data_IF_170052762247
#
_entry.id   IF_170052762247
#
_cell.length_a   1.000
_cell.length_b   1.000
_cell.length_c   1.000
_cell.angle_alpha   90.00
_cell.angle_beta   90.00
_cell.angle_gamma   90.00
#
_symmetry.space_group_name_H-M   'P 1'
#
loop_
_entity.id
_entity.type
_entity.pdbx_description
1 polymer ?
#
# COMPACT_ATOMS: atom_id res chain seq x y z
N UNK A 1 17.43 -17.22 0.42
CA UNK A 1 16.43 -17.34 1.39
C UNK A 1 16.55 -16.44 2.36
N UNK A 2 17.22 -15.67 3.31
CA UNK A 2 16.67 -14.46 4.05
C UNK A 2 16.23 -13.42 2.93
N UNK A 3 17.85 -13.07 1.79
CA UNK A 3 17.37 -12.04 1.45
C UNK A 3 16.75 -11.87 0.07
N UNK A 4 15.70 -12.99 -0.27
CA UNK A 4 14.20 -13.28 -1.11
C UNK A 4 13.38 -12.75 0.24
N UNK A 5 13.40 -13.07 1.31
CA UNK A 5 12.05 -12.86 1.92
C UNK A 5 12.56 -11.24 2.55
N UNK A 6 13.17 -10.89 2.68
CA UNK A 6 13.98 -9.03 2.81
C UNK A 6 13.37 -8.51 1.66
N UNK A 7 13.42 -8.84 -0.03
CA UNK A 7 13.20 -8.19 -1.18
C UNK A 7 11.18 -8.62 -0.72
N UNK A 8 10.85 -9.47 -0.61
CA UNK A 8 9.23 -9.61 -0.77
C UNK A 8 8.67 -8.85 0.35
N UNK A 9 9.49 -8.37 1.71
CA UNK A 9 8.98 -7.31 2.25
C UNK A 9 9.33 -6.31 2.01
N UNK A 10 10.29 -5.76 1.17
CA UNK A 10 10.19 -4.67 1.05
C UNK A 10 9.68 -3.83 -0.40
N UNK A 11 8.72 -4.80 -1.14
CA UNK A 11 8.05 -4.69 -2.29
C UNK A 11 6.80 -3.57 -2.00
N UNK A 12 6.33 -3.66 -0.83
CA UNK A 12 5.35 -2.69 -0.13
C UNK A 12 5.60 -1.27 -0.04
N UNK A 13 6.46 -1.55 0.18
CA UNK A 13 7.61 -0.16 0.91
C UNK A 13 8.11 0.72 -0.34
N UNK A 14 8.87 0.21 -1.73
CA UNK A 14 9.23 0.14 -2.62
C UNK A 14 7.81 0.67 -3.62
N UNK A 15 7.11 0.10 -3.87
CA UNK A 15 5.75 0.79 -4.51
C UNK A 15 5.03 1.99 -3.86
N UNK A 16 5.40 1.88 -2.57
CA UNK A 16 4.77 3.15 -1.73
C UNK A 16 5.65 4.72 -2.13
N UNK A 17 7.07 4.37 -2.07
CA UNK A 17 8.30 5.16 -2.41
C UNK A 17 8.02 5.71 -4.23
N UNK A 18 7.61 4.85 -5.31
CA UNK A 18 7.76 5.15 -6.56
C UNK A 18 6.01 5.71 -6.46
N UNK A 19 5.08 5.16 -6.06
CA UNK A 19 3.75 6.10 -5.98
C UNK A 19 3.90 7.12 -5.72
N UNK A 20 4.33 7.67 -4.49
CA UNK A 20 4.53 8.71 -3.66
C UNK A 20 5.77 9.76 -4.49
N UNK A 21 6.38 9.21 -4.69
CA UNK A 21 7.80 10.00 -6.01
C UNK A 21 6.90 10.58 -7.52
N UNK A 22 6.01 9.78 -8.19
CA UNK A 22 5.03 10.32 -9.06
C UNK A 22 4.02 11.38 -8.97
N UNK A 23 3.20 10.95 -7.65
CA UNK A 23 2.71 12.45 -7.16
C UNK A 23 3.43 13.48 -6.96
N UNK A 24 4.54 13.53 -5.98
CA UNK A 24 5.45 14.59 -5.69
C UNK A 24 5.81 15.51 -7.36
N UNK A 25 6.45 14.91 -8.39
CA UNK A 25 6.55 15.16 -9.72
C UNK A 25 5.27 15.87 -10.04
N UNK A 26 4.15 15.54 -10.83
CA UNK A 26 2.31 16.21 -10.71
C UNK A 26 2.59 16.90 -9.76
N UNK A 27 2.85 17.38 -8.64
CA UNK A 27 2.31 18.33 -7.59
C UNK A 27 3.34 19.82 -7.98
N UNK A 28 5.00 19.26 -8.28
CA UNK A 28 5.56 20.02 -8.41
C UNK A 28 5.27 20.99 -9.69
N UNK A 29 4.89 20.15 -10.50
CA UNK A 29 4.45 20.99 -12.24
C UNK A 29 3.43 21.99 -12.02
N UNK A 30 2.44 21.14 -10.99
CA UNK A 30 1.20 22.09 -10.55
C UNK A 30 1.30 23.17 -9.36
N UNK A 31 2.41 22.80 -8.51
CA UNK A 31 2.92 24.24 -8.14
C UNK A 31 3.15 25.44 -8.88
N UNK A 32 4.59 25.46 -9.58
CA UNK A 32 4.64 26.25 -10.59
C UNK A 32 3.99 27.15 -11.12
N UNK A 33 3.26 26.44 -11.94
CA UNK A 33 1.77 26.80 -12.80
C UNK A 33 0.70 27.74 -11.79
N UNK A 34 0.86 27.51 -10.52
CA UNK A 34 -0.28 28.05 -9.21
C UNK A 34 0.90 29.50 -8.98
N UNK A 35 1.91 29.31 -9.08
CA UNK A 35 3.05 30.30 -8.56
C UNK A 35 2.90 31.70 -9.76
N UNK A 36 3.24 30.76 -10.89
CA UNK A 36 2.39 31.97 -12.41
C UNK A 36 1.55 32.28 -11.97
N UNK A 37 0.40 31.61 -12.00
CA UNK A 37 -0.78 32.25 -11.55
C UNK A 37 -0.76 33.29 -11.34
N UNK A 38 -0.72 33.42 -9.71
CA UNK A 38 -0.04 34.43 -8.59
C UNK A 38 -0.07 35.36 -9.22
N UNK A 39 1.67 35.35 -9.99
CA UNK A 39 2.28 36.59 -10.30
C UNK A 39 1.39 37.11 -11.42
N UNK A 40 1.24 36.71 -12.13
CA UNK A 40 0.33 37.08 -13.23
C UNK A 40 -0.76 38.02 -13.27
N UNK A 41 -2.03 37.64 -11.92
CA UNK A 41 -2.88 38.05 -11.64
C UNK A 41 -2.59 39.12 -10.64
N UNK A 42 -1.57 39.34 -9.92
CA UNK A 42 -0.89 40.33 -8.90
C UNK A 42 -0.45 40.92 -9.74
N UNK A 43 0.42 41.30 -10.91
CA UNK A 43 1.14 42.18 -12.15
C UNK A 43 0.35 43.21 -12.72
N UNK A 44 -1.07 42.29 -12.44
CA UNK A 44 -2.27 42.67 -13.65
C UNK A 44 -3.22 43.72 -13.14
N UNK A 45 -3.70 43.28 -11.56
CA UNK A 45 -4.59 43.94 -10.93
C UNK A 45 -4.22 45.10 -10.04
N UNK A 46 -2.70 45.08 -9.84
CA UNK A 46 -1.83 46.02 -8.64
C UNK A 46 -2.46 45.95 -7.78
N UNK A 47 -2.68 44.60 -6.69
CA UNK A 47 -3.44 44.16 -5.70
C UNK A 47 -2.64 44.02 -4.71
N UNK A 48 -2.32 44.95 -3.88
CA UNK A 48 -1.51 45.27 -3.12
C UNK A 48 -1.54 45.11 -1.21
N UNK A 49 -2.85 44.77 -0.34
CA UNK A 49 -2.83 44.32 0.61
C UNK A 49 -4.65 43.69 0.50
N UNK A 50 -4.44 42.52 0.88
CA UNK A 50 -6.17 41.51 1.51
C UNK A 50 -6.22 42.59 2.79
N UNK A 51 -7.58 43.30 2.95
CA UNK A 51 -8.01 43.21 4.14
C UNK A 51 -8.32 42.67 5.44
N UNK A 52 -7.64 43.16 6.43
CA UNK A 52 -7.73 42.39 8.02
C UNK A 52 -9.15 41.49 7.78
N UNK A 53 -10.45 41.58 8.19
CA UNK A 53 -11.07 41.39 7.85
C UNK A 53 -11.58 39.94 6.81
N UNK A 54 -11.11 40.09 5.70
CA UNK A 54 -11.07 38.87 4.53
C UNK A 54 -9.78 38.27 5.60
N UNK A 55 -8.73 38.34 5.97
CA UNK A 55 -7.25 37.39 6.75
C UNK A 55 -8.22 36.06 7.17
N UNK A 56 -9.10 37.02 8.60
CA UNK A 56 -9.94 35.71 9.60
C UNK A 56 -10.59 34.44 9.22
N UNK A 57 -11.61 35.01 7.42
CA UNK A 57 -12.10 34.67 6.76
C UNK A 57 -11.28 33.28 6.13
N UNK A 58 -10.10 34.05 5.56
CA UNK A 58 -9.21 33.67 4.80
C UNK A 58 -8.88 31.89 5.29
N UNK A 59 -8.19 32.46 6.71
CA UNK A 59 -7.26 31.48 7.52
C UNK A 59 -8.40 30.29 8.01
N UNK A 60 -9.97 30.27 8.41
CA UNK A 60 -10.92 29.88 8.82
C UNK A 60 -10.93 28.67 7.16
N UNK A 61 -11.25 29.65 6.17
CA UNK A 61 -11.22 28.66 4.79
C UNK A 61 -10.41 27.47 4.99
N UNK A 62 -8.93 28.35 4.32
CA UNK A 62 -8.19 27.36 4.67
C UNK A 62 -7.80 26.63 4.97
N UNK A 63 -8.21 26.54 6.66
CA UNK A 63 -8.19 25.35 7.83
C UNK A 63 -9.31 24.32 7.04
N UNK A 64 -10.81 24.54 7.01
CA UNK A 64 -11.65 23.78 6.30
C UNK A 64 -11.04 23.21 4.84
N UNK A 65 -10.52 23.81 4.01
CA UNK A 65 -10.17 23.11 2.91
C UNK A 65 -9.32 22.05 2.83
N UNK A 66 -8.18 22.56 4.40
CA UNK A 66 -6.88 21.02 4.56
C UNK A 66 -7.91 20.33 5.26
N UNK A 67 -9.30 20.26 5.83
CA UNK A 67 -9.07 18.89 6.15
C UNK A 67 -10.15 18.62 5.28
N UNK A 68 -10.98 18.83 4.65
CA UNK A 68 -11.53 18.28 3.02
C UNK A 68 -11.04 17.69 2.67
N UNK A 69 -9.73 18.17 2.45
CA UNK A 69 -8.30 17.52 1.41
C UNK A 69 -8.10 16.44 2.60
N UNK A 70 -7.77 16.37 3.39
CA UNK A 70 -7.41 15.16 4.44
C UNK A 70 -9.18 14.21 4.21
N UNK A 71 -9.88 14.35 4.45
CA UNK A 71 -10.84 13.28 3.86
C UNK A 71 -11.22 12.85 2.86
N UNK A 72 -10.82 13.95 1.24
CA UNK A 72 -10.91 12.96 0.56
C UNK A 72 -9.77 12.26 -0.22
N UNK A 73 -8.46 12.64 0.66
CA UNK A 73 -7.62 11.69 0.08
C UNK A 73 -7.13 10.31 1.08
N UNK A 74 -8.22 9.99 2.29
CA UNK A 74 -8.69 8.57 3.18
C UNK A 74 -9.83 8.27 1.60
N UNK A 75 -10.80 9.20 0.89
CA UNK A 75 -11.85 8.60 0.53
C UNK A 75 -11.53 7.90 -0.87
N UNK A 76 -10.19 8.26 -1.65
CA UNK A 76 -9.27 8.14 -2.43
C UNK A 76 -8.90 6.72 -2.30
N UNK A 77 -8.21 6.55 -0.97
CA UNK A 77 -7.74 5.06 -0.64
C UNK A 77 -8.55 3.99 -0.41
N UNK A 78 -9.30 4.75 0.06
CA UNK A 78 -10.75 3.27 0.31
C UNK A 78 -11.24 2.82 -0.68
N UNK A 79 -11.43 4.05 -2.13
CA UNK A 79 -11.61 3.34 -3.59
C UNK A 79 -10.58 2.74 -4.10
N UNK A 80 -9.24 3.20 -3.37
CA UNK A 80 -8.21 2.39 -4.06
C UNK A 80 -8.43 0.49 -3.59
N UNK A 81 -7.89 0.80 -2.12
CA UNK A 81 -8.29 -0.37 -1.65
C UNK A 81 -9.52 -1.44 -1.63
N UNK A 82 -10.53 -1.16 -2.38
CA UNK A 82 -11.59 -1.76 -2.35
C UNK A 82 -11.89 -2.30 -3.60
N UNK A 83 -11.07 -1.43 -4.54
CA UNK A 83 -10.40 -2.20 -6.19
C UNK A 83 -9.55 -2.89 -6.15
N UNK A 84 -8.38 -2.79 -5.56
CA UNK A 84 -7.22 -3.72 -6.01
C UNK A 84 -7.84 -5.15 -4.69
N UNK A 85 -8.66 -4.67 -3.81
CA UNK A 85 -9.09 -6.48 -3.18
C UNK A 85 -10.24 -6.84 -3.57
N UNK A 86 -11.22 -6.28 -4.60
CA UNK A 86 -11.87 -6.96 -4.97
C UNK A 86 -11.49 -8.16 -6.42
N UNK A 87 -10.39 -7.23 -7.33
CA UNK A 87 -9.51 -7.97 -7.95
C UNK A 87 -8.69 -9.20 -7.77
N UNK A 88 -8.71 -8.95 -6.05
CA UNK A 88 -8.04 -10.38 -5.87
C UNK A 88 -6.30 -11.11 -5.78
N UNK A 89 -6.01 -9.73 -6.62
CA UNK A 89 -4.34 -9.89 -7.45
C UNK A 89 -3.40 -8.97 -6.73
N UNK A 90 -2.22 -9.36 -6.47
CA UNK A 90 -1.35 -8.35 -6.54
C UNK A 90 -1.13 -8.13 -5.05
N UNK A 91 -1.70 -8.95 -3.65
CA UNK A 91 -2.18 -8.23 -2.29
C UNK A 91 -0.71 -7.57 -1.95
N UNK A 92 0.05 -8.36 -2.29
CA UNK A 92 1.22 -8.65 -1.82
C UNK A 92 2.41 -6.95 -2.18
N UNK A 93 1.47 -6.59 -3.16
CA UNK A 93 1.89 -5.03 -3.52
C UNK A 93 0.95 -3.87 -3.32
N UNK A 94 -0.06 -4.37 -2.00
CA UNK A 94 -0.79 -3.13 -1.62
C UNK A 94 0.01 -2.13 -1.24
N UNK A 95 -0.34 -0.75 -1.20
CA UNK A 95 -0.05 0.55 -0.78
C UNK A 95 -0.56 0.18 0.70
N UNK A 96 0.28 0.54 1.66
CA UNK A 96 -0.11 1.21 3.14
C UNK A 96 -0.93 2.18 3.53
N UNK A 97 -1.98 1.44 4.39
CA UNK A 97 -2.72 2.83 4.43
C UNK A 97 -1.68 4.54 5.11
N UNK A 98 -1.03 3.99 5.89
CA UNK A 98 -0.19 5.35 6.33
C UNK A 98 0.13 6.63 5.55
N UNK A 99 0.28 6.11 4.10
CA UNK A 99 0.48 7.31 2.78
C UNK A 99 -0.54 7.65 2.94
N UNK A 100 -1.81 7.33 2.46
CA UNK A 100 -2.69 8.41 2.40
C UNK A 100 -3.29 9.07 3.62
N UNK A 101 -2.31 8.87 5.49
CA UNK A 101 -2.84 9.46 6.14
C UNK A 101 -4.01 9.09 6.36
N UNK A 102 -4.10 7.67 6.46
CA UNK A 102 -4.83 6.88 7.49
C UNK A 102 -4.34 6.24 8.90
N UNK A 103 -4.89 7.16 10.01
CA UNK A 103 -4.55 6.27 11.33
C UNK A 103 -5.39 5.80 11.94
N UNK A 104 -6.72 5.32 10.93
CA UNK A 104 -7.35 3.80 11.32
C UNK A 104 -6.18 2.83 12.05
N UNK A 105 -6.07 2.72 13.19
CA UNK A 105 -5.58 1.57 13.59
C UNK A 105 -5.81 0.32 12.83
N UNK A 106 -7.13 0.19 13.10
CA UNK A 106 -7.59 -1.20 12.59
C UNK A 106 -7.43 -1.91 11.22
N UNK A 107 -7.78 -0.76 10.32
CA UNK A 107 -7.68 -0.64 9.12
C UNK A 107 -6.19 -0.79 8.97
N UNK A 108 -5.48 -0.25 9.24
CA UNK A 108 -3.72 -0.31 9.41
C UNK A 108 -2.97 -1.70 9.46
N UNK A 109 -3.55 -2.50 10.75
CA UNK A 109 -3.45 -3.81 11.09
C UNK A 109 -4.56 -4.86 10.51
N UNK A 110 -5.34 -4.50 9.95
CA UNK A 110 -5.90 -5.63 8.89
C UNK A 110 -5.16 -5.42 7.98
N UNK A 111 -4.73 -4.68 6.53
CA UNK A 111 -4.01 -4.26 5.91
C UNK A 111 -2.66 -4.93 6.15
N UNK A 112 -1.67 -4.94 7.13
CA UNK A 112 -0.56 -4.97 7.07
C UNK A 112 -0.36 -6.61 7.85
N UNK A 113 -1.62 -7.35 8.14
CA UNK A 113 -2.39 -8.54 8.41
C UNK A 113 -2.31 -9.62 6.94
N UNK A 114 -2.50 -9.22 6.47
CA UNK A 114 -2.96 -9.30 4.39
C UNK A 114 -1.88 -9.44 3.99
N UNK A 115 -1.31 -8.18 4.16
CA UNK A 115 0.81 -8.56 3.57
C UNK A 115 0.98 -9.54 3.99
N UNK A 116 1.37 -9.36 5.36
CA UNK A 116 2.13 -10.63 5.47
C UNK A 116 1.51 -11.70 5.24
N UNK A 117 0.40 -12.51 5.22
CA UNK A 117 -0.42 -14.01 5.10
C UNK A 117 -0.29 -13.88 3.50
N UNK A 118 -0.42 -13.07 3.09
CA UNK A 118 -0.25 -12.94 1.37
C UNK A 118 1.42 -13.55 0.79
N UNK A 119 2.74 -12.66 1.35
CA UNK A 119 3.71 -12.82 1.50
C UNK A 119 4.33 -14.23 2.04
N UNK A 120 3.49 -14.94 3.12
CA UNK A 120 4.14 -16.19 3.57
C UNK A 120 3.45 -17.19 2.69
N UNK A 121 2.16 -16.85 1.70
CA UNK A 121 1.21 -17.60 1.30
C UNK A 121 2.13 -17.70 -0.16
N UNK A 122 2.94 -16.90 -0.47
CA UNK A 122 3.48 -16.93 -2.13
C UNK A 122 4.99 -17.76 -2.07
N UNK A 123 5.80 -17.27 -0.68
CA UNK A 123 6.94 -17.82 -0.26
C UNK A 123 6.93 -19.27 -0.55
N UNK A 124 6.07 -19.99 0.50
CA UNK A 124 5.31 -21.74 0.31
C UNK A 124 5.10 -22.16 -0.99
N UNK A 125 4.47 -21.32 -1.86
CA UNK A 125 3.84 -21.83 -3.39
C UNK A 125 5.06 -21.41 -4.15
N UNK A 126 6.36 -20.82 -4.11
CA UNK A 126 7.50 -20.67 -4.88
C UNK A 126 8.55 -21.69 -4.56
N UNK A 127 8.10 -22.25 -3.45
CA UNK A 127 8.99 -23.26 -2.60
C UNK A 127 8.32 -24.59 -3.33
N UNK A 128 7.55 -24.66 -3.83
CA UNK A 128 7.07 -25.83 -4.82
C UNK A 128 6.07 -26.23 -3.78
N UNK A 129 5.78 -26.02 -2.69
CA UNK A 129 5.06 -27.08 -1.69
C UNK A 129 3.14 -26.64 -1.91
N UNK A 130 3.01 -26.26 -3.26
CA UNK A 130 1.53 -26.07 -3.70
C UNK A 130 0.35 -27.18 -2.97
N UNK A 131 0.59 -28.23 -2.51
CA UNK A 131 0.06 -29.27 -1.82
C UNK A 131 -0.13 -29.10 -0.41
N UNK A 132 1.10 -28.22 -0.03
CA UNK A 132 0.62 -28.14 1.65
C UNK A 132 -0.41 -28.06 2.29
N UNK A 133 -1.21 -28.43 3.20
CA UNK A 133 -2.16 -27.75 4.12
C UNK A 133 -2.01 -26.07 4.15
N UNK A 134 -0.99 -25.82 5.19
CA UNK A 134 -1.11 -24.27 5.15
C UNK A 134 -1.34 -23.37 4.42
N UNK A 135 -1.34 -23.51 3.12
CA UNK A 135 -1.42 -22.88 1.68
C UNK A 135 -3.15 -22.95 1.83
N UNK A 136 -3.59 -23.77 2.19
CA UNK A 136 -5.04 -23.88 2.45
C UNK A 136 -5.79 -23.13 3.27
N UNK A 137 -4.59 -23.39 4.67
CA UNK A 137 -4.84 -22.55 5.42
C UNK A 137 -5.13 -20.21 5.28
N UNK A 138 -4.04 -20.29 4.86
CA UNK A 138 -3.37 -18.88 4.46
C UNK A 138 -4.66 -18.39 3.44
N UNK A 139 -5.04 -19.38 2.37
CA UNK A 139 -6.08 -18.90 1.63
C UNK A 139 -7.57 -18.11 2.42
N UNK A 140 -7.54 -19.23 3.22
CA UNK A 140 -9.04 -18.92 4.26
C UNK A 140 -8.74 -17.96 4.82
N UNK A 141 -7.19 -17.70 5.58
CA UNK A 141 -7.60 -16.30 6.29
C UNK A 141 -7.36 -15.43 5.26
N UNK A 142 -7.06 -14.85 4.17
CA UNK A 142 -7.11 -14.34 3.52
C UNK A 142 -8.19 -13.80 3.07
N UNK A 143 -9.03 -14.89 2.80
CA UNK A 143 -10.62 -14.32 2.62
C UNK A 143 -11.52 -13.92 3.52
N UNK A 144 -11.15 -14.63 4.63
CA UNK A 144 -11.79 -13.49 5.81
C UNK A 144 -11.47 -12.29 6.28
N UNK A 145 -9.62 -11.86 6.13
CA UNK A 145 -9.46 -10.85 5.97
C UNK A 145 -9.92 -9.69 5.57
N UNK A 146 -10.11 -10.10 3.70
CA UNK A 146 -10.44 -9.33 2.90
C UNK A 146 -11.94 -8.87 3.31
N UNK A 147 -13.17 -10.26 3.64
CA UNK A 147 -14.26 -9.54 4.06
C UNK A 147 -14.56 -8.74 5.25
N UNK A 148 -13.35 -8.33 5.87
CA UNK A 148 -13.34 -7.71 7.13
C UNK A 148 -12.76 -6.65 7.31
N UNK A 149 -11.97 -6.16 5.71
CA UNK A 149 -11.52 -5.14 5.22
C UNK A 149 -12.25 -4.12 4.02
N UNK A 150 -13.27 -4.97 3.52
CA UNK A 150 -14.56 -4.29 2.89
C UNK A 150 -15.36 -4.27 3.61
N UNK A 151 -15.81 -4.66 4.84
CA UNK A 151 -17.09 -4.28 5.85
C UNK A 151 -16.34 -2.39 6.38
N UNK A 152 -15.11 -2.81 7.24
CA UNK A 152 -14.48 -1.51 7.64
C UNK A 152 -14.06 -0.39 6.65
N UNK A 153 -13.63 -0.82 5.09
CA UNK A 153 -13.61 -0.02 4.53
C UNK A 153 -15.09 0.95 3.78
N UNK A 154 -16.19 0.23 3.80
CA UNK A 154 -17.40 0.27 3.42
C UNK A 154 -18.10 1.12 4.57
N UNK A 155 -17.51 0.97 5.88
CA UNK A 155 -18.70 1.65 7.06
C UNK A 155 -17.71 2.78 7.19
N UNK A 156 -16.32 3.10 6.88
CA UNK A 156 -15.70 4.29 7.09
C UNK A 156 -16.02 5.34 6.05
N UNK A 157 -15.82 4.41 4.68
CA UNK A 157 -16.01 5.57 3.51
C UNK A 157 -17.79 6.26 3.79
N UNK A 158 -18.77 5.58 4.29
CA UNK A 158 -20.08 5.99 4.01
C UNK A 158 -19.50 6.86 5.49
N UNK A 159 -18.70 7.37 6.50
CA UNK A 159 -18.90 7.99 7.55
C UNK A 159 -17.88 9.69 7.23
N UNK A 160 -16.97 8.96 6.38
CA UNK A 160 -15.97 9.55 5.60
C UNK A 160 -16.41 10.81 4.42
N UNK A 161 -17.35 10.23 3.96
CA UNK A 161 -18.59 11.03 3.17
C UNK A 161 -19.46 12.09 3.78
N UNK A 162 -19.86 11.73 4.48
CA UNK A 162 -20.79 12.57 5.55
C UNK A 162 -19.73 13.56 5.92
N UNK A 163 -18.74 12.98 6.46
CA UNK A 163 -17.74 14.36 6.97
C UNK A 163 -17.35 15.48 5.87
N UNK A 164 -16.83 14.95 4.38
CA UNK A 164 -16.65 15.50 3.58
C UNK A 164 -17.80 16.44 3.04
N UNK A 165 -19.35 16.31 2.77
CA UNK A 165 -20.18 17.16 3.01
C UNK A 165 -20.07 18.21 4.34
N UNK A 166 -20.24 17.78 5.55
CA UNK A 166 -20.10 18.90 6.29
C UNK A 166 -19.22 19.88 6.22
N UNK A 167 -18.08 19.19 6.07
CA UNK A 167 -16.84 20.28 5.85
C UNK A 167 -17.32 21.30 4.67
N UNK A 168 -17.63 20.61 3.25
CA UNK A 168 -18.05 21.32 2.35
C UNK A 168 -19.30 22.39 2.54
N UNK A 169 -20.45 21.89 3.47
CA UNK A 169 -21.27 23.16 3.71
C UNK A 169 -20.75 24.45 4.48
N UNK A 170 -19.59 23.55 5.19
CA UNK A 170 -19.06 25.11 6.47
C UNK A 170 -18.15 25.74 5.26
N UNK A 171 -17.54 25.05 4.31
CA UNK A 171 -16.82 25.76 3.30
C UNK A 171 -18.09 27.13 2.78
N UNK A 172 -18.96 26.45 1.95
CA UNK A 172 -19.70 27.24 1.50
C UNK A 172 -20.57 28.38 2.08
N UNK A 173 -20.82 27.82 3.69
CA UNK A 173 -21.12 29.27 4.03
C UNK A 173 -20.03 30.43 4.45
N UNK A 174 -18.91 29.93 4.17
CA UNK A 174 -17.95 31.14 4.78
C UNK A 174 -17.37 31.76 3.22
N UNK A 175 -17.59 30.92 2.12
CA UNK A 175 -17.55 31.28 0.62
C UNK A 175 -18.77 32.78 0.63
N UNK A 176 -19.75 32.26 1.44
CA UNK A 176 -21.46 33.01 0.74
C UNK A 176 -20.76 34.49 1.80
N UNK A 177 -20.08 34.76 2.50
CA UNK A 177 -19.50 35.63 3.62
C UNK A 177 -18.65 36.31 2.85
N UNK A 178 -17.79 35.86 1.28
CA UNK A 178 -16.84 36.28 0.85
C UNK A 178 -17.44 36.92 -0.21
N UNK A 179 -18.93 36.66 -0.39
CA UNK A 179 -19.89 37.28 -1.65
C UNK A 179 -19.36 38.78 -2.24
N UNK A 180 -19.57 39.47 -0.88
CA UNK A 180 -19.51 41.32 -0.75
C UNK A 180 -18.09 41.77 -1.04
N UNK A 181 -16.69 40.83 -1.59
CA UNK A 181 -15.36 41.39 -1.85
C UNK A 181 -15.40 41.63 -3.52
N UNK A 182 -14.93 42.56 -3.97
CA UNK A 182 -14.61 42.42 -5.00
C UNK A 182 -14.20 41.39 -5.93
N UNK A 183 -14.44 41.31 -7.16
CA UNK A 183 -14.29 40.04 -8.18
C UNK A 183 -12.52 39.99 -8.14
N UNK A 184 -11.96 40.24 -8.03
CA UNK A 184 -10.55 40.57 -8.26
C UNK A 184 -9.99 39.93 -7.04
N UNK A 185 -10.46 40.89 -5.95
CA UNK A 185 -10.07 39.61 -4.49
C UNK A 185 -10.27 38.46 -4.66
N UNK A 186 -11.66 37.91 -4.76
CA UNK A 186 -11.86 36.40 -4.71
C UNK A 186 -11.38 35.85 -5.76
N UNK A 187 -11.06 36.02 -6.60
CA UNK A 187 -10.35 35.30 -7.69
C UNK A 187 -8.99 35.00 -7.22
N UNK A 188 -8.20 36.14 -6.54
CA UNK A 188 -7.03 35.87 -6.40
C UNK A 188 -6.53 34.91 -5.25
N UNK A 189 -7.66 35.37 -4.15
CA UNK A 189 -7.74 34.46 -2.93
C UNK A 189 -7.73 33.20 -3.40
N UNK A 190 -8.72 32.71 -4.50
CA UNK A 190 -9.14 31.17 -5.18
C UNK A 190 -7.39 30.43 -5.60
N UNK A 191 -6.69 31.43 -5.83
CA UNK A 191 -5.50 31.11 -6.65
C UNK A 191 -4.57 30.65 -5.26
N UNK A 192 -4.84 31.32 -4.38
CA UNK A 192 -3.67 30.92 -3.13
C UNK A 192 -4.52 30.46 -2.17
N UNK A 193 -5.64 30.22 -2.22
CA UNK A 193 -6.18 29.02 -1.55
C UNK A 193 -5.69 27.36 -2.49
N UNK A 194 -5.83 27.03 -3.75
CA UNK A 194 -4.86 26.20 -4.47
C UNK A 194 -3.71 25.79 -4.02
N UNK A 195 -2.71 27.09 -4.22
CA UNK A 195 -1.64 27.29 -4.09
C UNK A 195 -1.06 26.35 -2.01
N UNK A 196 -1.83 27.21 -1.70
CA UNK A 196 -1.87 26.38 0.09
C UNK A 196 -2.15 24.99 0.26
N UNK A 197 -2.53 24.71 -0.59
CA UNK A 197 -3.37 23.02 -0.09
C UNK A 197 -2.30 22.32 -1.17
N UNK A 198 -1.73 22.69 -1.72
CA UNK A 198 -0.67 22.16 -2.98
C UNK A 198 0.53 22.04 -2.30
N UNK A 199 0.61 22.91 -1.77
CA UNK A 199 2.17 23.36 -0.73
C UNK A 199 2.45 22.05 0.03
N UNK A 200 1.09 22.16 0.87
CA UNK A 200 0.85 21.01 2.33
C UNK A 200 1.04 19.88 2.24
N UNK A 201 0.03 19.31 0.62
CA UNK A 201 -0.12 18.25 0.54
C UNK A 201 1.53 17.47 -0.49
N UNK A 202 2.06 18.73 -1.14
CA UNK A 202 3.49 18.24 -1.63
C UNK A 202 4.30 18.01 -0.42
N UNK A 203 4.57 18.81 1.07
CA UNK A 203 5.00 18.36 1.97
C UNK A 203 4.84 17.14 3.07
N UNK A 204 3.51 17.25 2.94
CA UNK A 204 2.78 15.78 3.64
C UNK A 204 3.50 14.87 2.88
N UNK A 205 3.01 14.49 1.46
CA UNK A 205 3.54 13.83 0.63
C UNK A 205 5.41 13.62 0.62
N UNK A 206 6.32 14.36 0.78
CA UNK A 206 7.48 14.15 1.41
C UNK A 206 7.56 13.60 2.36
N UNK A 207 6.96 14.17 3.35
CA UNK A 207 7.37 13.54 5.30
C UNK A 207 6.87 11.76 5.28
N UNK A 208 5.48 11.64 4.27
CA UNK A 208 4.90 10.03 3.75
C UNK A 208 6.46 9.50 3.33
N UNK A 209 7.07 10.08 1.74
CA UNK A 209 7.99 9.52 1.58
C UNK A 209 9.30 9.15 2.53
N UNK A 210 9.62 10.03 3.38
CA UNK A 210 10.62 9.82 4.40
C UNK A 210 10.13 8.59 5.59
N UNK A 211 8.80 8.76 5.49
CA UNK A 211 8.27 7.51 6.30
C UNK A 211 8.86 6.23 5.85
N UNK A 212 8.48 5.93 4.55
CA UNK A 212 8.74 4.77 4.21
C UNK A 212 9.91 4.39 3.69
N UNK A 213 10.89 5.10 3.38
CA UNK A 213 12.54 4.76 3.00
C UNK A 213 12.77 4.57 4.31
N UNK A 214 12.30 4.91 5.78
CA UNK A 214 13.03 4.37 6.77
C UNK A 214 12.59 3.45 7.37
N UNK A 215 11.37 3.09 6.78
CA UNK A 215 10.34 1.85 6.85
C UNK A 215 11.42 0.36 6.12
N UNK A 216 11.16 0.80 4.73
CA UNK A 216 12.26 0.02 4.00
C UNK A 216 13.68 -0.29 4.41
N UNK A 217 14.49 0.56 4.62
CA UNK A 217 15.41 0.52 5.16
C UNK A 217 15.79 -0.33 6.52
N UNK A 218 14.62 -0.46 7.37
CA UNK A 218 15.04 -0.85 8.91
C UNK A 218 14.10 -2.24 8.57
N UNK A 219 13.79 -2.97 7.61
CA UNK A 219 13.35 -4.24 7.30
C UNK A 219 14.48 -5.56 7.60
N UNK A 220 14.12 -6.28 8.51
CA UNK A 220 15.01 -7.46 8.88
C UNK A 220 13.82 -8.85 8.34
N UNK A 221 15.13 -9.64 7.82
CA UNK A 221 14.16 -11.75 7.62
C UNK A 221 14.06 -11.63 8.90
N UNK A 222 12.80 -12.75 8.78
CA UNK A 222 12.72 -13.35 10.01
C UNK A 222 13.18 -14.90 10.50
N UNK A 223 14.27 -15.19 9.27
CA UNK A 223 14.78 -16.05 9.55
C UNK A 223 16.25 -15.71 9.28
N UNK A 224 16.72 -16.66 10.39
CA UNK A 224 18.06 -16.41 10.85
C UNK A 224 18.80 -18.15 10.80
N UNK A 225 20.14 -18.10 9.79
CA UNK A 225 20.84 -19.26 9.52
C UNK A 225 21.72 -19.50 10.80
N UNK A 226 20.80 -20.60 11.37
CA UNK A 226 21.78 -21.04 12.50
C UNK A 226 22.73 -22.01 12.70
N UNK A 227 22.46 -22.71 11.31
CA UNK A 227 23.28 -24.15 11.03
C UNK A 227 23.30 -23.60 9.45
N UNK A 228 24.52 -22.97 8.92
CA UNK A 228 24.79 -23.31 7.51
C UNK A 228 23.91 -24.64 6.74
N UNK A 229 23.48 -25.06 6.11
CA UNK A 229 23.17 -26.22 5.19
C UNK A 229 24.92 -26.62 4.85
N UNK A 230 24.88 -27.84 5.31
CA UNK A 230 26.33 -28.40 5.14
C UNK A 230 26.20 -29.60 4.20
N UNK A 231 26.43 -29.71 3.26
CA UNK A 231 26.52 -30.96 1.98
C UNK A 231 27.48 -31.59 2.74
N UNK A 232 26.47 -32.81 3.54
CA UNK A 232 27.03 -33.81 3.64
C UNK A 232 26.83 -34.80 2.52
N UNK A 233 28.25 -35.61 2.08
CA UNK A 233 28.50 -36.42 1.06
C UNK A 233 27.82 -37.78 1.59
N UNK A 234 26.80 -38.29 2.11
CA UNK A 234 25.95 -39.03 3.21
C UNK A 234 25.47 -39.56 1.77
N UNK A 235 25.84 -40.92 1.72
CA UNK A 235 25.52 -42.18 0.89
C UNK A 235 23.83 -41.82 1.20
N UNK A 236 22.97 -41.98 -0.23
CA UNK A 236 21.40 -41.45 0.09
C UNK A 236 21.15 -43.03 0.69
N UNK A 237 20.13 -42.29 1.86
CA UNK A 237 19.29 -42.94 2.84
C UNK A 237 18.38 -44.08 1.66
N UNK A 238 18.11 -43.82 0.46
CA UNK A 238 17.47 -45.06 -0.61
C UNK A 238 17.81 -44.31 -1.76
N UNK A 239 17.55 -45.11 -2.76
CA UNK A 239 17.53 -46.53 -2.43
C UNK A 239 19.14 -47.09 -2.29
N UNK A 240 18.61 -48.09 -1.32
CA UNK A 240 20.38 -49.07 -1.43
C UNK A 240 20.13 -49.81 -2.44
N UNK A 241 21.33 -49.41 -3.38
CA UNK A 241 22.07 -50.08 -4.93
C UNK A 241 22.24 -51.73 -4.34
N UNK A 242 22.87 -51.78 -3.35
CA UNK A 242 23.55 -53.46 -3.01
C UNK A 242 22.53 -53.85 -2.88
N UNK A 243 21.49 -53.97 -2.30
CA UNK A 243 20.57 -54.68 -1.67
C UNK A 243 19.21 -55.06 -2.96
N UNK A 244 19.40 -53.60 -3.98
CA UNK A 244 17.98 -54.03 -4.85
C UNK A 244 18.87 -54.97 -6.11
N UNK A 245 20.16 -54.88 -5.64
CA UNK A 245 21.26 -55.43 -7.38
C UNK A 245 20.74 -56.98 -6.57
N UNK A 246 21.33 -57.36 -4.89
CA UNK A 246 21.29 -59.01 -4.59
C UNK A 246 19.54 -59.60 -4.71
N UNK A 247 18.57 -58.59 -4.08
CA UNK A 247 17.16 -59.08 -4.66
C UNK A 247 17.64 -59.40 -6.17
N UNK A 248 17.30 -58.63 -7.30
CA UNK A 248 17.11 -58.61 -8.38
C UNK A 248 18.00 -60.08 -9.20
N UNK A 249 19.35 -60.40 -8.42
CA UNK A 249 19.76 -61.38 -8.96
C UNK A 249 20.09 -62.64 -7.87
N UNK A 250 18.88 -62.53 -6.85
CA UNK A 250 18.38 -63.80 -6.33
C UNK A 250 17.20 -64.30 -7.45
N UNK A 251 16.03 -62.97 -7.13
CA UNK A 251 14.68 -63.29 -8.11
C UNK A 251 15.25 -64.07 -9.98
N UNK A 252 16.21 -63.58 -10.33
CA UNK A 252 16.74 -63.97 -11.65
C UNK A 252 17.26 -65.46 -11.63
N UNK A 253 17.74 -65.80 -11.07
CA UNK A 253 18.14 -67.29 -10.00
C UNK A 253 17.30 -68.29 -9.88
N UNK A 254 16.09 -67.94 -9.05
CA UNK A 254 15.08 -68.29 -8.70
C UNK A 254 14.02 -68.71 -9.84
N UNK A 255 14.12 -67.61 -10.84
CA UNK A 255 12.99 -67.59 -11.89
C UNK A 255 12.96 -68.66 -12.54
N UNK A 256 14.50 -69.24 -12.89
CA UNK A 256 14.29 -70.39 -14.18
C UNK A 256 14.47 -71.94 -13.12
N UNK A 257 14.76 -71.71 -12.44
CA UNK A 257 14.53 -73.07 -11.26
C UNK A 257 12.86 -73.13 -11.10
N UNK A 258 12.19 -71.97 -10.72
CA UNK A 258 10.68 -72.64 -10.54
C UNK A 258 10.06 -72.65 -12.12
N UNK A 259 10.53 -72.16 -13.03
CA UNK A 259 10.22 -72.66 -14.46
C UNK A 259 10.36 -73.66 -15.06
N UNK A 260 11.58 -74.54 -14.46
CA UNK A 260 12.07 -76.36 -14.62
C UNK A 260 10.96 -77.02 -13.65
N UNK A 261 10.32 -76.49 -12.86
CA UNK A 261 9.70 -77.59 -11.50
C UNK A 261 7.96 -77.32 -12.31
N UNK A 262 7.48 -76.60 -12.99
CA UNK A 262 6.38 -76.30 -13.82
C UNK A 262 6.22 -76.77 -15.39
N UNK A 263 7.33 -76.83 -15.80
CA UNK A 263 6.97 -77.77 -17.06
C UNK A 263 7.71 -79.42 -16.91
#
# INVERSE_FOLDING_TARGET
YIEKEIQEKNIASKNTIDFINKKLTDMKDSLALIEMAIQDYKNQHEITDISIKVGSFYEKLSQLEKECTKYKLKEQYYNYLSSTIKEKQNLEKLITPSVYGIEDVTLNELASQLISFQIQKEVIKEEGQVKNPAVARFASNINQLILKIEETVRNNSAVNKSLIEDVNLRIKLIESSLNKLPKEERELLSIQRMHDISEQMYMFLLQKRAEAGITESSNVADSKVIEPAIFHHKQPLFPKKSRNYLIALLCSLLFPLILLFLV
#
